data_IF_524448191480
#
_entry.id   IF_524448191480
#
_cell.length_a   1.000
_cell.length_b   1.000
_cell.length_c   1.000
_cell.angle_alpha   90.00
_cell.angle_beta   90.00
_cell.angle_gamma   90.00
#
_symmetry.space_group_name_H-M   'P 1'
#
loop_
_entity.id
_entity.type
_entity.pdbx_description
1 polymer ?
#
# COMPACT_ATOMS: atom_id res chain seq x y z
N UNK A 1 -30.33 4.87 -35.03
CA UNK A 1 -29.93 5.70 -33.98
C UNK A 1 -31.47 5.57 -33.32
N UNK A 2 -32.11 4.21 -32.43
CA UNK A 2 -33.49 4.41 -31.80
C UNK A 2 -33.07 4.63 -30.10
N UNK A 3 -33.17 4.88 -29.24
CA UNK A 3 -33.72 5.27 -28.16
C UNK A 3 -34.79 4.75 -27.75
N UNK A 4 -35.24 3.46 -27.04
CA UNK A 4 -36.80 3.09 -26.59
C UNK A 4 -36.29 2.98 -24.84
N UNK A 5 -37.18 3.84 -24.53
CA UNK A 5 -37.17 4.32 -23.13
C UNK A 5 -37.65 3.39 -22.33
N UNK A 6 -36.73 3.40 -21.05
CA UNK A 6 -37.59 2.66 -20.19
C UNK A 6 -38.52 2.60 -19.32
N UNK A 7 -39.29 2.06 -18.97
CA UNK A 7 -40.86 1.84 -18.45
C UNK A 7 -40.25 1.42 -16.99
N UNK A 8 -40.37 2.37 -15.91
CA UNK A 8 -41.49 1.90 -14.61
C UNK A 8 -42.69 0.98 -14.40
N UNK A 9 -42.69 0.40 -13.07
CA UNK A 9 -43.44 -0.42 -13.24
C UNK A 9 -44.06 0.02 -11.22
N UNK A 10 -44.96 0.83 -11.15
CA UNK A 10 -45.50 0.67 -9.65
C UNK A 10 -46.23 -0.26 -9.08
N UNK A 11 -46.26 -0.62 -7.98
CA UNK A 11 -46.74 -0.86 -7.13
C UNK A 11 -47.36 -2.15 -7.11
N UNK A 12 -47.24 -2.83 -5.54
CA UNK A 12 -47.87 -3.57 -4.91
C UNK A 12 -47.40 -3.70 -3.51
N UNK A 13 -47.70 -2.98 -2.52
CA UNK A 13 -46.96 -2.61 -1.34
C UNK A 13 -47.20 -3.77 -0.25
N UNK A 14 -46.41 -3.67 1.02
CA UNK A 14 -46.57 -4.35 2.25
C UNK A 14 -46.44 -3.15 3.42
N UNK A 15 -47.16 -3.19 4.46
CA UNK A 15 -47.03 -1.67 5.10
C UNK A 15 -45.98 -3.09 6.68
N UNK A 16 -45.44 -2.03 7.27
CA UNK A 16 -44.97 -2.16 8.48
C UNK A 16 -44.37 -0.79 9.53
N UNK A 17 -45.87 -0.58 10.31
CA UNK A 17 -45.17 0.63 10.59
C UNK A 17 -44.44 0.40 12.84
N UNK A 18 -42.98 0.65 12.73
CA UNK A 18 -43.17 1.37 13.74
C UNK A 18 -41.88 2.35 13.97
N UNK A 19 -42.19 3.18 14.84
CA UNK A 19 -41.19 4.33 15.38
C UNK A 19 -39.72 4.12 16.19
N UNK A 20 -38.94 4.79 15.88
CA UNK A 20 -37.85 4.99 16.28
C UNK A 20 -36.68 6.13 15.93
N UNK A 21 -36.84 7.12 16.15
CA UNK A 21 -35.88 7.81 16.06
C UNK A 21 -35.01 8.14 17.11
N UNK A 22 -33.62 8.01 16.91
CA UNK A 22 -32.42 8.11 17.73
C UNK A 22 -31.77 9.85 17.13
N UNK A 23 -32.16 10.69 17.56
CA UNK A 23 -31.61 11.64 17.92
C UNK A 23 -29.87 11.13 18.34
N UNK A 24 -28.72 10.92 17.62
CA UNK A 24 -27.54 11.22 17.63
C UNK A 24 -27.13 12.84 17.86
N UNK A 25 -27.16 13.74 18.58
CA UNK A 25 -26.15 14.57 18.88
C UNK A 25 -24.49 14.51 18.41
N UNK A 26 -24.15 14.55 17.32
CA UNK A 26 -23.06 15.03 16.98
C UNK A 26 -21.91 16.13 17.67
N UNK A 27 -22.11 16.29 19.04
CA UNK A 27 -20.92 17.71 18.67
C UNK A 27 -19.50 17.52 18.23
N UNK A 28 -19.38 18.56 17.40
CA UNK A 28 -17.79 18.68 16.52
C UNK A 28 -17.02 19.15 17.26
N UNK A 29 -15.90 18.71 18.68
CA UNK A 29 -15.33 19.39 19.06
C UNK A 29 -14.10 19.77 18.49
N UNK A 30 -14.10 20.81 17.94
CA UNK A 30 -13.20 21.47 17.03
C UNK A 30 -11.51 21.57 18.08
N UNK A 31 -10.46 20.83 17.43
CA UNK A 31 -9.21 20.95 17.78
C UNK A 31 -8.54 22.65 17.67
N UNK A 32 -8.32 22.83 18.86
CA UNK A 32 -7.76 24.11 19.05
C UNK A 32 -6.12 24.39 18.04
N UNK A 33 -6.11 24.89 17.35
CA UNK A 33 -4.23 24.72 16.52
C UNK A 33 -4.00 26.34 17.53
N UNK A 34 -2.91 26.44 18.31
CA UNK A 34 -2.12 27.37 18.73
C UNK A 34 -1.59 27.74 17.59
N UNK A 35 -1.80 29.58 17.54
CA UNK A 35 -1.17 29.98 16.54
C UNK A 35 0.33 30.55 16.98
N UNK A 36 1.36 30.06 16.61
CA UNK A 36 2.54 30.90 16.32
C UNK A 36 2.75 32.17 16.14
N UNK A 37 2.52 33.17 16.55
CA UNK A 37 2.89 34.67 15.74
C UNK A 37 3.92 35.03 16.21
N UNK A 38 5.33 34.59 15.58
CA UNK A 38 6.66 35.14 16.13
C UNK A 38 7.10 36.36 15.46
N UNK A 39 6.79 37.63 16.59
CA UNK A 39 6.76 38.98 16.71
C UNK A 39 8.48 38.89 16.40
N UNK A 40 8.72 39.90 15.49
CA UNK A 40 9.93 40.72 14.64
C UNK A 40 9.91 41.86 15.52
N UNK A 41 11.23 42.27 16.19
CA UNK A 41 11.55 43.64 16.76
C UNK A 41 11.96 44.44 15.65
N UNK A 42 11.18 45.65 15.03
CA UNK A 42 11.51 47.11 14.17
C UNK A 42 13.22 47.46 14.94
N UNK A 43 14.11 47.66 14.08
CA UNK A 43 15.13 48.90 14.63
C UNK A 43 14.61 50.07 14.68
N UNK A 44 15.81 50.70 15.83
CA UNK A 44 15.71 52.51 16.13
C UNK A 44 16.84 52.45 16.26
N UNK A 45 18.00 53.26 16.02
CA UNK A 45 18.71 54.09 16.65
C UNK A 45 18.50 55.38 17.30
N UNK A 46 19.77 55.73 18.14
CA UNK A 46 19.58 57.01 18.83
C UNK A 46 21.00 57.12 20.04
N UNK A 47 21.31 58.01 19.37
CA UNK A 47 22.44 58.45 20.51
C UNK A 47 22.38 58.44 22.00
N UNK A 48 23.80 58.71 22.26
CA UNK A 48 24.37 59.42 23.09
C UNK A 48 24.20 59.78 24.46
N UNK A 49 25.06 59.20 25.65
CA UNK A 49 25.76 60.39 26.61
C UNK A 49 26.71 59.75 27.84
N UNK A 50 27.22 60.42 28.39
CA UNK A 50 28.72 59.75 29.24
C UNK A 50 27.75 60.00 30.83
N UNK A 51 28.08 58.76 31.30
CA UNK A 51 27.90 58.70 32.81
C UNK A 51 29.26 57.79 33.20
N UNK A 52 29.97 58.29 34.47
CA UNK A 52 31.49 57.60 35.15
C UNK A 52 31.05 56.54 35.60
N UNK A 53 31.62 55.64 35.58
CA UNK A 53 31.77 54.11 36.61
C UNK A 53 32.56 54.22 37.58
N UNK A 54 31.93 53.63 38.72
CA UNK A 54 32.86 53.34 39.90
C UNK A 54 33.73 52.18 39.96
N UNK A 55 35.14 52.30 40.08
CA UNK A 55 35.83 50.81 40.09
C UNK A 55 35.44 50.26 41.65
N UNK A 56 34.89 48.72 40.91
CA UNK A 56 34.38 47.55 41.81
C UNK A 56 35.64 46.86 41.34
N UNK A 57 36.21 46.54 42.50
CA UNK A 57 37.52 45.68 42.65
C UNK A 57 36.86 44.21 42.32
N UNK A 58 37.57 43.59 41.23
CA UNK A 58 37.52 42.33 41.10
C UNK A 58 38.10 41.13 41.54
N UNK A 59 37.03 40.56 42.49
CA UNK A 59 37.33 39.37 43.30
C UNK A 59 37.61 38.12 42.50
N UNK A 60 38.16 37.77 42.06
CA UNK A 60 38.06 36.41 41.27
C UNK A 60 37.58 35.63 41.94
N UNK A 61 36.81 34.94 42.39
CA UNK A 61 35.92 33.70 42.55
C UNK A 61 36.41 32.79 41.96
N UNK A 62 37.09 31.75 41.67
CA UNK A 62 37.38 30.56 40.99
C UNK A 62 35.95 30.26 41.36
N UNK A 63 35.82 29.69 39.40
CA UNK A 63 34.49 28.85 39.38
C UNK A 63 35.21 27.39 39.11
N UNK A 64 35.13 26.82 40.09
CA UNK A 64 34.93 25.46 39.92
C UNK A 64 33.58 25.02 38.77
N UNK A 65 34.34 24.58 37.31
CA UNK A 65 33.42 23.63 36.45
C UNK A 65 33.12 22.96 37.42
N UNK A 66 31.83 22.57 37.49
CA UNK A 66 31.06 21.68 37.24
C UNK A 66 31.01 20.09 36.46
N UNK A 67 31.51 19.10 36.18
CA UNK A 67 31.68 18.47 34.91
C UNK A 67 30.39 18.00 34.77
N UNK A 68 30.27 18.62 33.53
CA UNK A 68 29.46 18.41 32.67
C UNK A 68 28.78 16.68 32.54
N UNK A 69 27.95 16.29 33.29
CA UNK A 69 27.80 14.80 33.30
C UNK A 69 26.79 14.99 31.23
N UNK A 70 27.66 14.62 30.28
CA UNK A 70 27.14 14.20 28.91
C UNK A 70 26.36 12.79 29.53
N UNK A 71 24.78 13.02 29.48
CA UNK A 71 24.23 11.69 29.68
C UNK A 71 23.91 11.45 28.58
N UNK A 72 25.00 10.15 28.35
CA UNK A 72 24.35 9.25 27.40
C UNK A 72 23.12 9.07 26.98
N UNK A 73 22.39 9.50 25.66
CA UNK A 73 21.20 9.38 25.22
C UNK A 73 21.46 7.99 25.81
N UNK A 74 20.28 7.36 26.08
CA UNK A 74 19.87 6.12 26.98
C UNK A 74 19.33 5.64 25.27
N UNK A 75 20.09 4.78 24.59
CA UNK A 75 19.39 4.06 23.18
C UNK A 75 18.27 3.07 23.94
N UNK A 76 17.00 2.91 24.26
CA UNK A 76 16.19 2.18 24.55
C UNK A 76 16.33 1.00 23.40
N UNK A 77 16.39 0.22 23.78
CA UNK A 77 15.91 -1.14 22.47
C UNK A 77 14.74 -0.66 22.12
N UNK A 78 14.25 -0.47 20.28
CA UNK A 78 12.69 -0.21 19.86
C UNK A 78 12.78 -1.58 19.86
N UNK A 79 11.63 -2.11 20.55
CA UNK A 79 10.68 -3.26 20.25
C UNK A 79 9.71 -3.40 19.45
N UNK A 80 10.11 -4.14 18.21
CA UNK A 80 9.26 -4.20 17.65
C UNK A 80 8.55 -5.60 17.36
N UNK A 81 7.14 -5.65 18.00
CA UNK A 81 6.58 -6.82 17.54
C UNK A 81 6.69 -7.60 16.61
N UNK A 82 7.16 -9.13 16.81
CA UNK A 82 6.66 -10.43 15.48
C UNK A 82 6.01 -11.22 15.91
N UNK A 83 5.28 -11.27 14.79
CA UNK A 83 4.19 -11.55 14.43
C UNK A 83 4.28 -13.67 13.90
N UNK A 84 3.04 -14.06 13.73
CA UNK A 84 3.03 -15.54 12.80
C UNK A 84 1.58 -15.16 12.11
N UNK A 85 1.41 -16.55 11.14
CA UNK A 85 0.30 -16.57 10.55
C UNK A 85 -1.04 -17.08 11.84
N UNK A 86 -0.52 -17.82 12.89
CA UNK A 86 -1.54 -18.13 13.55
C UNK A 86 -2.32 -16.80 14.21
N UNK A 87 -1.12 -15.64 14.74
CA UNK A 87 -1.49 -14.60 15.13
C UNK A 87 -2.16 -13.17 14.18
N UNK A 88 -1.86 -13.51 12.80
CA UNK A 88 -2.54 -12.79 12.30
C UNK A 88 -3.96 -13.20 11.54
N UNK A 89 -3.72 -15.19 11.51
CA UNK A 89 -5.64 -15.24 11.56
C UNK A 89 -6.49 -14.35 12.33
N UNK A 90 -6.16 -14.25 13.35
CA UNK A 90 -6.91 -13.57 14.02
C UNK A 90 -7.45 -11.49 14.07
N UNK A 91 -6.24 -11.45 12.84
CA UNK A 91 -6.59 -9.88 12.99
C UNK A 91 -8.01 -9.66 12.15
N UNK A 92 -8.26 -8.46 12.47
CA UNK A 92 -9.55 -7.65 11.98
C UNK A 92 -8.51 -6.65 11.12
N UNK A 93 -9.23 -6.25 10.00
CA UNK A 93 -9.02 -5.31 8.73
C UNK A 93 -8.08 -5.61 8.09
N UNK A 94 -7.58 -4.60 6.91
CA UNK A 94 -6.49 -5.62 5.85
C UNK A 94 -5.53 -5.11 6.23
N UNK A 95 -4.89 -6.25 6.41
CA UNK A 95 -2.94 -6.22 6.94
C UNK A 95 -2.89 -7.01 5.67
N UNK A 96 -1.20 -7.27 5.86
CA UNK A 96 -0.21 -8.33 5.03
C UNK A 96 0.31 -8.23 6.40
N UNK A 97 1.41 -9.49 6.46
CA UNK A 97 2.59 -10.12 7.20
C UNK A 97 3.61 -10.04 6.66
N UNK A 98 4.85 -9.23 7.35
CA UNK A 98 6.00 -8.98 6.15
C UNK A 98 7.35 -9.45 7.09
N UNK A 99 7.65 -10.62 7.48
CA UNK A 99 8.55 -10.85 8.07
C UNK A 99 8.13 -11.28 9.22
N UNK A 100 7.31 -10.98 9.96
CA UNK A 100 6.68 -10.97 11.48
C UNK A 100 6.30 -9.35 11.80
N UNK A 101 6.30 -8.80 10.75
CA UNK A 101 5.71 -6.94 10.49
C UNK A 101 4.52 -7.12 10.24
N UNK A 102 3.93 -6.26 11.10
CA UNK A 102 1.97 -6.38 10.56
C UNK A 102 2.24 -4.70 9.65
N UNK A 103 1.53 -5.30 8.66
CA UNK A 103 1.90 -3.78 7.76
C UNK A 103 0.61 -3.47 7.18
N UNK A 104 -0.18 -2.02 7.18
CA UNK A 104 -1.14 -2.35 6.95
C UNK A 104 -1.74 -2.13 5.59
N UNK A 105 -2.98 -2.54 4.67
CA UNK A 105 -3.20 -2.10 3.37
C UNK A 105 -3.69 -0.92 3.38
N UNK A 106 -4.52 0.01 4.33
CA UNK A 106 -4.81 1.34 4.19
C UNK A 106 -4.20 2.48 4.12
N UNK A 107 -4.68 3.34 3.09
CA UNK A 107 -6.13 3.60 2.96
C UNK A 107 -6.25 2.68 1.70
N UNK A 108 -7.65 2.32 1.66
CA UNK A 108 -8.25 1.16 0.18
C UNK A 108 -7.85 2.09 -1.14
N UNK A 109 -7.61 1.17 -1.98
CA UNK A 109 -7.03 1.58 -3.54
C UNK A 109 -8.59 2.30 -3.83
N UNK A 110 -8.17 3.38 -4.73
CA UNK A 110 -9.15 4.08 -5.94
C UNK A 110 -8.89 3.96 -6.74
N UNK A 111 -10.69 4.23 -7.25
CA UNK A 111 -11.69 3.42 -8.29
C UNK A 111 -10.65 3.00 -9.69
N UNK A 112 -9.48 3.51 -10.10
CA UNK A 112 -8.86 3.52 -11.03
C UNK A 112 -8.16 2.40 -11.11
N UNK A 113 -7.36 2.18 -10.02
CA UNK A 113 -6.53 1.15 -9.35
C UNK A 113 -7.16 -0.08 -9.62
N UNK A 114 -8.97 -0.49 -9.18
CA UNK A 114 -9.81 -1.28 -8.91
C UNK A 114 -10.21 -1.52 -10.49
N UNK A 115 -9.96 -0.78 -11.37
CA UNK A 115 -10.69 -0.57 -12.65
C UNK A 115 -9.67 -1.16 -13.83
N UNK A 116 -8.58 -0.95 -13.39
CA UNK A 116 -7.31 -1.69 -14.17
C UNK A 116 -7.38 -2.84 -13.31
N UNK A 117 -7.30 -3.34 -12.13
CA UNK A 117 -7.03 -4.91 -11.72
C UNK A 117 -8.17 -5.63 -12.30
N UNK A 118 -9.41 -5.41 -12.16
CA UNK A 118 -10.05 -6.04 -12.70
C UNK A 118 -10.48 -6.38 -14.77
N UNK A 119 -9.92 -5.04 -15.48
CA UNK A 119 -9.84 -5.41 -16.91
C UNK A 119 -8.36 -5.95 -17.39
N UNK A 120 -7.47 -6.19 -16.04
CA UNK A 120 -6.40 -6.97 -16.26
C UNK A 120 -6.87 -8.37 -16.07
N UNK A 121 -7.96 -9.10 -14.95
CA UNK A 121 -8.10 -10.12 -14.52
C UNK A 121 -9.31 -10.64 -15.55
N UNK A 122 -10.24 -9.72 -16.24
CA UNK A 122 -10.69 -10.50 -17.32
C UNK A 122 -10.53 -10.51 -18.69
N UNK A 123 -9.35 -9.94 -18.88
CA UNK A 123 -8.23 -10.52 -20.12
C UNK A 123 -7.66 -11.31 -20.05
N UNK A 124 -6.88 -11.80 -18.63
CA UNK A 124 -6.41 -12.80 -18.31
C UNK A 124 -7.82 -14.37 -18.40
N UNK A 125 -8.70 -14.48 -17.73
CA UNK A 125 -9.57 -15.16 -17.31
C UNK A 125 -10.42 -15.21 -18.83
N UNK A 126 -10.33 -14.98 -19.61
CA UNK A 126 -11.69 -15.00 -20.86
C UNK A 126 -10.51 -15.49 -21.39
N UNK A 127 -9.22 -15.24 -21.77
CA UNK A 127 -8.40 -16.05 -22.89
C UNK A 127 -7.67 -17.44 -22.22
N UNK A 128 -7.90 -17.78 -21.05
CA UNK A 128 -7.40 -18.86 -20.21
C UNK A 128 -8.28 -19.76 -20.51
N UNK A 129 -9.60 -19.06 -20.37
CA UNK A 129 -11.31 -20.28 -20.63
C UNK A 129 -11.08 -20.51 -21.49
N UNK A 130 -10.65 -19.79 -22.74
CA UNK A 130 -10.77 -20.43 -24.39
C UNK A 130 -10.05 -21.20 -24.91
N UNK A 131 -9.01 -21.26 -23.96
CA UNK A 131 -7.81 -22.44 -24.51
C UNK A 131 -7.97 -23.89 -23.76
N UNK A 132 -9.14 -23.63 -22.97
CA UNK A 132 -9.44 -24.84 -21.83
C UNK A 132 -8.18 -25.50 -20.98
N UNK A 133 -7.49 -23.96 -20.56
CA UNK A 133 -6.55 -24.07 -19.54
C UNK A 133 -7.20 -24.74 -17.89
N UNK A 134 -6.15 -24.88 -17.37
CA UNK A 134 -6.44 -25.38 -15.79
C UNK A 134 -5.98 -24.34 -14.88
N UNK A 135 -5.53 -22.87 -15.34
CA UNK A 135 -5.09 -22.07 -15.00
C UNK A 135 -6.50 -21.21 -13.93
N UNK A 136 -6.29 -20.74 -12.92
CA UNK A 136 -7.52 -19.93 -12.13
C UNK A 136 -6.58 -18.78 -12.21
N UNK A 137 -7.27 -17.61 -12.13
CA UNK A 137 -7.33 -16.03 -12.15
C UNK A 137 -8.25 -15.38 -10.86
N UNK A 138 -7.23 -15.18 -9.61
CA UNK A 138 -7.78 -15.14 -8.54
C UNK A 138 -7.25 -13.65 -8.09
N UNK A 139 -7.91 -12.08 -7.34
CA UNK A 139 -7.37 -10.91 -6.80
C UNK A 139 -7.58 -10.89 -5.66
N UNK A 140 -6.91 -9.97 -4.87
CA UNK A 140 -6.99 -9.24 -3.39
C UNK A 140 -7.02 -10.91 -2.49
N UNK A 141 -6.62 -11.80 -3.05
CA UNK A 141 -6.33 -12.69 -2.29
C UNK A 141 -4.97 -13.11 -1.08
N UNK A 142 -4.80 -14.05 0.35
CA UNK A 142 -3.96 -13.79 0.79
C UNK A 142 -3.27 -14.89 0.18
N UNK A 143 -1.74 -15.00 0.11
CA UNK A 143 -0.95 -16.02 0.30
C UNK A 143 0.27 -16.21 1.31
N UNK A 144 -0.04 -17.60 1.97
CA UNK A 144 1.14 -17.42 3.06
C UNK A 144 2.03 -17.70 2.17
N UNK A 145 3.34 -17.27 2.25
CA UNK A 145 4.71 -17.55 2.16
C UNK A 145 4.98 -18.17 2.97
N UNK A 146 5.29 -17.96 4.41
CA UNK A 146 6.20 -18.84 5.13
C UNK A 146 4.95 -18.95 6.46
N UNK A 147 5.40 -18.96 7.61
CA UNK A 147 4.88 -18.69 8.93
C UNK A 147 4.95 -17.32 8.92
N UNK A 148 5.61 -16.21 8.99
CA UNK A 148 5.69 -15.00 9.43
C UNK A 148 5.14 -13.97 8.05
N UNK A 149 5.05 -14.86 6.88
CA UNK A 149 4.74 -13.84 5.55
C UNK A 149 4.00 -14.03 5.13
N UNK A 150 2.83 -13.30 5.41
CA UNK A 150 1.77 -13.19 4.15
C UNK A 150 1.48 -11.62 3.29
N UNK A 151 1.48 -12.29 1.99
CA UNK A 151 0.92 -10.89 1.08
C UNK A 151 -0.33 -11.22 0.41
N UNK A 152 -0.80 -9.90 0.26
CA UNK A 152 -2.52 -10.56 -0.76
C UNK A 152 -1.82 -9.37 -2.28
N UNK A 153 -1.85 -9.78 -3.54
CA UNK A 153 -1.49 -9.46 -4.47
C UNK A 153 -2.69 -9.27 -5.34
N UNK A 154 -2.68 -7.77 -5.66
CA UNK A 154 -4.20 -7.78 -7.06
C UNK A 154 -4.32 -8.22 -7.31
N UNK A 155 -3.46 -8.92 -8.48
CA UNK A 155 -4.18 -10.15 -9.35
C UNK A 155 -3.12 -11.56 -9.78
N UNK A 156 -3.64 -12.68 -8.97
CA UNK A 156 -2.73 -13.76 -9.41
C UNK A 156 -3.18 -14.74 -10.14
N UNK A 157 -2.64 -15.93 -11.13
CA UNK A 157 -2.87 -17.16 -11.75
C UNK A 157 -1.94 -17.89 -10.85
N UNK A 158 -2.65 -19.05 -10.66
CA UNK A 158 -2.46 -20.26 -10.29
C UNK A 158 -2.40 -21.06 -11.16
N UNK A 159 -1.70 -22.27 -11.30
CA UNK A 159 -1.87 -23.52 -12.11
C UNK A 159 -2.62 -25.02 -11.61
N UNK A 160 -3.85 -25.43 -11.84
CA UNK A 160 -4.52 -26.70 -10.92
C UNK A 160 -5.48 -25.85 -10.48
N UNK A 161 -6.16 -26.68 -9.29
CA UNK A 161 -7.44 -26.27 -8.54
C UNK A 161 -7.38 -24.55 -8.09
N UNK A 162 -8.68 -24.46 -7.32
CA UNK A 162 -8.82 -23.28 -7.03
C UNK A 162 -8.80 -23.22 -5.65
N UNK A 163 -7.81 -22.94 -4.85
CA UNK A 163 -7.53 -22.73 -3.51
C UNK A 163 -9.15 -22.37 -2.58
N UNK A 164 -9.12 -23.79 -1.59
CA UNK A 164 -10.36 -23.60 -0.48
C UNK A 164 -10.49 -21.56 0.40
N UNK A 165 -9.42 -21.67 1.07
CA UNK A 165 -9.41 -20.29 1.50
C UNK A 165 -8.30 -19.08 1.02
N UNK A 166 -6.65 -19.88 0.98
CA UNK A 166 -5.62 -18.92 0.66
C UNK A 166 -4.86 -19.80 -0.10
N UNK A 167 -3.97 -19.09 -0.60
CA UNK A 167 -2.48 -19.39 -1.90
C UNK A 167 -1.78 -20.12 -0.76
N UNK A 168 -1.01 -21.49 -0.80
CA UNK A 168 0.34 -22.27 -0.12
C UNK A 168 0.99 -21.90 -1.28
N UNK A 169 0.89 -22.06 -2.37
CA UNK A 169 1.79 -22.37 -3.86
C UNK A 169 2.08 -21.02 -4.13
N UNK A 170 3.34 -21.45 -4.76
CA UNK A 170 3.83 -19.47 -5.90
C UNK A 170 3.02 -20.09 -7.03
N UNK A 171 2.68 -18.79 -7.07
CA UNK A 171 1.61 -18.51 -8.33
C UNK A 171 2.67 -18.30 -9.41
N UNK A 172 2.40 -18.67 -10.97
CA UNK A 172 2.43 -18.43 -11.92
C UNK A 172 2.78 -17.31 -12.60
N UNK A 173 1.93 -16.46 -12.12
CA UNK A 173 2.17 -15.30 -12.83
C UNK A 173 1.42 -14.24 -11.53
N UNK A 174 1.61 -13.35 -10.90
CA UNK A 174 1.65 -12.08 -10.07
C UNK A 174 1.72 -10.78 -10.79
N UNK A 175 0.43 -9.84 -10.29
CA UNK A 175 0.29 -8.65 -10.98
C UNK A 175 0.07 -7.65 -9.37
N UNK A 176 0.84 -6.36 -9.54
CA UNK A 176 0.66 -5.35 -8.79
C UNK A 176 0.04 -4.34 -9.53
N UNK A 177 -1.26 -3.44 -9.37
CA UNK A 177 -1.55 -2.28 -9.61
C UNK A 177 -1.37 -1.31 -8.56
N UNK A 178 -0.30 -0.20 -9.53
CA UNK A 178 0.59 1.00 -8.49
C UNK A 178 -0.75 2.00 -7.88
N UNK A 179 -0.81 1.97 -6.27
CA UNK A 179 -1.69 2.94 -5.99
C UNK A 179 -0.06 4.06 -4.83
N UNK A 180 -0.81 5.05 -4.92
CA UNK A 180 0.06 6.35 -4.36
C UNK A 180 0.39 5.53 -2.53
N UNK A 181 -0.30 5.01 -1.96
CA UNK A 181 -0.40 4.01 -0.73
C UNK A 181 0.92 2.76 -1.02
N UNK A 182 1.07 1.86 -2.38
CA UNK A 182 1.83 0.84 -2.43
C UNK A 182 2.63 0.80 -3.18
N UNK A 183 2.47 1.81 -4.00
CA UNK A 183 3.90 1.89 -5.23
C UNK A 183 5.33 1.71 -4.60
N UNK A 184 5.85 2.38 -3.59
CA UNK A 184 7.10 2.08 -2.78
C UNK A 184 7.42 0.51 -2.50
N UNK A 185 6.11 -0.37 -2.32
CA UNK A 185 6.43 -1.61 -1.20
C UNK A 185 6.25 -2.52 -2.59
N UNK A 186 5.27 -2.45 -3.62
CA UNK A 186 5.37 -3.18 -4.58
C UNK A 186 6.34 -3.13 -5.58
N UNK A 187 7.41 -2.01 -6.11
CA UNK A 187 8.63 -2.06 -6.64
C UNK A 187 9.44 -2.50 -5.90
N UNK A 188 9.70 -2.81 -4.68
CA UNK A 188 10.92 -2.82 -3.57
C UNK A 188 10.39 -3.77 -2.95
N UNK A 189 10.04 -4.27 -1.72
CA UNK A 189 9.67 -5.51 -0.87
C UNK A 189 9.01 -6.77 -1.69
N UNK A 190 8.16 -6.66 -2.20
CA UNK A 190 7.23 -7.31 -2.88
C UNK A 190 7.61 -8.10 -4.45
N UNK A 191 8.33 -7.31 -4.92
CA UNK A 191 9.29 -7.77 -6.06
C UNK A 191 10.16 -8.81 -5.46
N UNK A 192 11.15 -7.66 -4.27
CA UNK A 192 12.36 -9.04 -3.99
C UNK A 192 11.54 -10.42 -3.63
N UNK A 193 10.57 -10.32 -2.67
CA UNK A 193 10.15 -11.45 -2.44
C UNK A 193 9.24 -12.41 -3.43
N UNK A 194 8.52 -11.98 -4.37
CA UNK A 194 8.29 -12.96 -5.70
C UNK A 194 9.41 -13.30 -6.34
N UNK A 195 10.63 -12.37 -6.28
CA UNK A 195 12.12 -13.36 -6.86
C UNK A 195 12.16 -14.46 -6.18
N UNK A 196 12.16 -14.06 -4.92
CA UNK A 196 13.00 -15.36 -3.87
C UNK A 196 11.90 -16.70 -3.50
N UNK A 197 11.07 -16.27 -3.88
CA UNK A 197 9.64 -17.46 -4.01
C UNK A 197 9.63 -18.07 -5.46
N UNK A 198 10.07 -17.92 -6.58
CA UNK A 198 10.57 -18.20 -7.74
C UNK A 198 9.35 -18.32 -8.35
N UNK A 199 8.29 -16.76 -8.38
CA UNK A 199 7.29 -16.42 -9.33
C UNK A 199 8.13 -16.59 -11.09
N UNK A 200 7.05 -16.63 -12.03
CA UNK A 200 7.84 -17.05 -13.02
C UNK A 200 7.77 -15.60 -14.09
N UNK A 201 6.24 -14.80 -13.59
CA UNK A 201 6.34 -13.90 -14.47
C UNK A 201 5.38 -12.95 -13.43
N UNK A 202 6.28 -11.72 -13.15
CA UNK A 202 5.45 -10.20 -12.36
C UNK A 202 5.26 -9.22 -13.29
N UNK A 203 4.41 -8.64 -13.14
CA UNK A 203 3.39 -7.51 -13.80
C UNK A 203 3.54 -6.04 -12.91
N UNK A 204 4.03 -5.06 -13.04
CA UNK A 204 3.63 -3.69 -12.21
C UNK A 204 3.06 -2.53 -13.47
N UNK A 205 1.90 -2.91 -12.67
CA UNK A 205 0.96 -1.72 -13.70
C UNK A 205 0.50 -0.45 -12.98
N UNK A 206 0.96 0.59 -13.66
CA UNK A 206 0.87 1.84 -13.16
C UNK A 206 -0.37 2.78 -13.80
N UNK A 207 -1.26 3.03 -13.21
CA UNK A 207 -2.59 3.32 -13.67
C UNK A 207 -2.36 5.19 -14.14
N UNK A 208 -1.38 5.81 -13.65
CA UNK A 208 -1.16 7.13 -13.41
C UNK A 208 -0.44 7.30 -14.99
N UNK A 209 0.65 6.48 -14.99
CA UNK A 209 1.55 6.96 -15.95
C UNK A 209 0.40 5.85 -17.42
N UNK A 210 -0.06 5.40 -17.27
CA UNK A 210 -0.21 3.94 -18.29
C UNK A 210 0.43 2.84 -18.96
N UNK A 211 1.32 2.57 -17.95
CA UNK A 211 2.56 1.76 -18.01
C UNK A 211 2.76 0.55 -17.38
N UNK A 212 2.85 -0.78 -17.96
CA UNK A 212 3.54 -2.26 -17.26
C UNK A 212 4.77 -2.41 -17.55
N UNK A 213 5.24 -2.67 -17.05
CA UNK A 213 7.06 -3.37 -16.01
C UNK A 213 6.68 -4.58 -15.85
N UNK A 214 7.09 -5.16 -16.91
CA UNK A 214 7.34 -7.70 -16.28
C UNK A 214 8.05 -7.48 -16.27
N UNK A 215 8.55 -8.40 -15.30
CA UNK A 215 9.82 -9.30 -14.91
C UNK A 215 9.49 -11.10 -15.32
N UNK A 216 10.50 -11.67 -15.89
CA UNK A 216 10.35 -12.86 -16.32
C UNK A 216 11.56 -13.36 -15.83
N UNK A 217 11.49 -14.67 -15.03
CA UNK A 217 12.29 -15.73 -14.71
C UNK A 217 12.94 -16.31 -15.82
N UNK A 218 14.38 -16.44 -16.44
CA UNK A 218 14.50 -17.28 -17.20
C UNK A 218 15.26 -18.25 -16.98
N UNK A 219 15.44 -19.26 -17.46
CA UNK A 219 16.30 -21.09 -17.07
C UNK A 219 17.27 -20.67 -16.22
N UNK A 220 18.07 -19.58 -16.04
CA UNK A 220 19.35 -19.18 -14.90
C UNK A 220 18.58 -18.79 -13.70
N UNK A 221 17.26 -18.85 -13.38
CA UNK A 221 16.56 -18.55 -11.98
C UNK A 221 16.76 -16.80 -11.72
N UNK A 222 17.01 -16.73 -12.54
CA UNK A 222 17.33 -14.52 -13.02
C UNK A 222 15.82 -14.31 -13.36
N UNK A 223 15.39 -12.88 -12.84
CA UNK A 223 14.68 -12.04 -13.28
C UNK A 223 14.69 -10.75 -14.78
N UNK A 224 14.87 -10.73 -15.71
CA UNK A 224 15.24 -10.06 -16.80
C UNK A 224 13.31 -9.27 -16.87
N UNK A 225 13.93 -7.76 -16.94
CA UNK A 225 12.62 -7.15 -16.79
C UNK A 225 12.57 -6.04 -18.33
N UNK A 226 11.14 -5.67 -18.67
CA UNK A 226 11.23 -4.84 -19.64
C UNK A 226 10.00 -3.98 -19.58
N UNK A 227 9.91 -2.46 -19.92
CA UNK A 227 8.80 -2.09 -20.12
C UNK A 227 8.28 -2.66 -21.39
N UNK A 228 6.55 -2.47 -21.23
CA UNK A 228 5.77 -3.09 -22.00
C UNK A 228 5.32 -1.43 -22.87
N UNK A 229 5.14 -1.70 -24.32
CA UNK A 229 4.69 -0.77 -25.69
C UNK A 229 3.28 -1.14 -25.92
N UNK A 230 2.63 -2.30 -26.61
CA UNK A 230 1.41 -2.13 -26.94
C UNK A 230 0.89 -3.08 -25.81
N UNK A 231 1.56 -4.67 -26.11
CA UNK A 231 1.02 -5.70 -25.74
C UNK A 231 2.11 -6.42 -24.77
N UNK A 232 1.82 -7.42 -24.05
CA UNK A 232 2.71 -8.66 -23.36
C UNK A 232 2.14 -9.71 -23.49
N UNK A 233 3.21 -10.83 -23.71
CA UNK A 233 2.41 -12.60 -23.45
C UNK A 233 3.00 -12.93 -22.26
N UNK A 234 1.85 -14.08 -21.68
CA UNK A 234 2.48 -14.54 -20.60
C UNK A 234 2.22 -16.15 -20.99
N UNK A 235 3.07 -16.80 -21.09
CA UNK A 235 2.79 -17.83 -21.01
C UNK A 235 3.04 -19.03 -19.40
N UNK A 236 1.62 -19.36 -19.24
CA UNK A 236 1.40 -20.62 -17.86
C UNK A 236 1.14 -22.00 -18.32
N UNK A 237 1.36 -22.51 -17.05
CA UNK A 237 0.91 -24.15 -17.20
C UNK A 237 0.93 -25.07 -18.26
N UNK A 238 2.16 -24.71 -18.53
CA UNK A 238 3.15 -25.19 -19.85
C UNK A 238 2.85 -24.90 -21.03
N UNK A 239 1.43 -25.02 -21.36
CA UNK A 239 1.22 -24.13 -22.82
C UNK A 239 -0.02 -23.54 -22.65
N UNK A 240 -0.09 -22.48 -21.63
CA UNK A 240 -1.56 -21.45 -22.18
C UNK A 240 -0.57 -20.43 -22.12
N UNK A 241 -1.13 -19.71 -23.14
CA UNK A 241 -0.64 -18.03 -23.71
C UNK A 241 -1.47 -17.25 -23.69
N UNK A 242 -1.49 -16.11 -23.24
CA UNK A 242 -2.34 -15.17 -23.05
C UNK A 242 -1.71 -13.77 -23.72
N UNK A 243 -2.16 -13.04 -24.29
CA UNK A 243 -1.41 -11.84 -24.94
C UNK A 243 -2.80 -10.86 -24.22
N UNK A 244 -1.83 -9.97 -23.40
CA UNK A 244 -2.75 -8.83 -22.81
C UNK A 244 -1.98 -7.54 -23.58
N UNK A 245 -3.52 -6.57 -23.67
CA UNK A 245 -2.74 -5.47 -24.61
C UNK A 245 -3.49 -3.92 -23.57
N UNK A 246 -1.72 -3.16 -23.68
CA UNK A 246 -2.32 -2.10 -22.79
C UNK A 246 -3.46 -1.14 -23.05
N UNK A 247 -3.91 -1.22 -24.07
CA UNK A 247 -5.37 -0.33 -24.62
C UNK A 247 -6.75 -1.05 -23.63
N UNK A 248 -6.60 -2.59 -23.44
CA UNK A 248 -7.47 -3.04 -22.79
C UNK A 248 -7.60 -2.65 -20.89
N UNK A 249 -6.56 -2.59 -20.48
CA UNK A 249 -6.06 -2.22 -19.54
C UNK A 249 -6.72 -0.24 -18.73
N UNK A 250 -6.47 0.25 -19.47
CA UNK A 250 -6.05 1.89 -19.00
C UNK A 250 -7.39 3.01 -20.22
#
# INVERSE_FOLDING_TARGET
MVPVGCRTREGNGIKWRSRLTVSTEVTFVQPLVPSSQALLPRKAGGEGSHGKLPRVILAMASARRLPTLTNPMSVVPKYIPRYTVDDYATWEGDWELWDGIAVSMSPSPFGVHQLVLFNLAAELRTQLLAQDCDAVVLGEIDWIVSRDTVVRPDVVVLCGDVPEKHIETTPGFVAEVLSESTSERDRTFKRDLYDEQGVAIYAILDPEHKTVQVYRRGEDGKWTSEPVVDSFQITLCDTCTVTVRLADLF
#
